data_IF_169258714228
#
_entry.id   IF_169258714228
#
_cell.length_a   1.000
_cell.length_b   1.000
_cell.length_c   1.000
_cell.angle_alpha   90.00
_cell.angle_beta   90.00
_cell.angle_gamma   90.00
#
_symmetry.space_group_name_H-M   'P 1'
#
loop_
_entity.id
_entity.type
_entity.pdbx_description
1 polymer ?
#
# COMPACT_ATOMS: atom_id res chain seq x y z
N UNK A 1 13.02 1.23 37.32
CA UNK A 1 11.91 0.88 37.44
C UNK A 1 11.21 1.54 38.75
N UNK A 2 11.86 1.47 39.91
CA UNK A 2 11.60 2.26 41.13
C UNK A 2 11.41 3.90 40.93
N UNK A 3 11.76 4.18 39.43
CA UNK A 3 11.82 5.92 39.79
C UNK A 3 11.14 6.39 38.75
N UNK A 4 10.23 5.55 38.69
CA UNK A 4 8.85 6.22 37.50
C UNK A 4 8.02 6.99 38.25
N UNK A 5 7.42 6.04 39.26
CA UNK A 5 6.58 6.18 40.30
C UNK A 5 6.32 7.93 41.19
N UNK A 6 8.05 8.01 41.41
CA UNK A 6 8.48 9.36 42.27
C UNK A 6 8.91 10.35 41.10
N UNK A 7 9.09 10.06 39.92
CA UNK A 7 9.32 10.75 38.67
C UNK A 7 7.47 11.65 38.27
N UNK A 8 6.71 10.64 38.27
CA UNK A 8 5.11 10.81 38.25
C UNK A 8 4.21 11.69 39.20
N UNK A 9 4.85 11.63 40.12
CA UNK A 9 4.38 11.93 41.49
C UNK A 9 4.67 13.52 41.62
N UNK A 10 6.02 13.44 41.16
CA UNK A 10 6.90 14.82 41.15
C UNK A 10 6.33 15.57 40.59
N UNK A 11 5.84 15.53 39.11
CA UNK A 11 5.25 16.10 37.71
C UNK A 11 3.91 16.80 38.12
N UNK A 12 2.48 15.46 38.91
CA UNK A 12 1.68 16.10 39.37
C UNK A 12 1.76 17.05 40.13
N UNK A 13 2.31 17.03 41.80
CA UNK A 13 2.34 17.95 42.02
C UNK A 13 2.76 19.36 41.20
N UNK A 14 3.85 19.43 40.76
CA UNK A 14 4.28 20.57 39.68
C UNK A 14 3.36 21.15 39.42
N UNK A 15 2.09 20.54 38.20
CA UNK A 15 0.98 20.54 37.72
C UNK A 15 -0.02 21.46 38.80
N UNK A 16 0.20 20.77 39.41
CA UNK A 16 -1.04 21.82 41.09
C UNK A 16 -0.65 22.31 41.28
N UNK A 17 0.92 22.68 41.81
CA UNK A 17 1.15 24.26 41.82
C UNK A 17 1.31 25.42 41.00
N UNK A 18 1.85 24.57 39.94
CA UNK A 18 1.89 25.65 38.58
C UNK A 18 1.62 25.13 37.31
N UNK A 19 0.10 25.29 37.57
CA UNK A 19 -1.00 24.72 36.24
C UNK A 19 -0.37 25.48 34.97
N UNK A 20 -0.19 26.72 35.18
CA UNK A 20 0.33 27.56 33.94
C UNK A 20 1.09 26.89 32.99
N UNK A 21 2.37 26.46 33.63
CA UNK A 21 3.83 25.72 33.39
C UNK A 21 3.45 24.91 31.98
N UNK A 22 3.39 24.92 30.42
CA UNK A 22 3.12 24.23 30.06
C UNK A 22 4.59 22.90 29.99
N UNK A 23 5.19 23.07 30.32
CA UNK A 23 6.44 22.22 30.19
C UNK A 23 6.19 20.94 31.43
N UNK A 24 5.82 21.42 32.60
CA UNK A 24 4.77 20.28 33.77
C UNK A 24 4.51 19.69 32.89
N UNK A 25 2.94 20.19 32.13
CA UNK A 25 2.17 19.79 31.99
C UNK A 25 2.11 18.67 30.91
N UNK A 26 3.32 19.28 29.56
CA UNK A 26 4.15 18.32 28.91
C UNK A 26 4.84 17.21 29.32
N UNK A 27 5.21 17.30 30.07
CA UNK A 27 6.53 16.59 30.63
C UNK A 27 4.83 14.77 31.33
N UNK A 28 4.63 15.42 32.07
CA UNK A 28 3.34 14.21 32.49
C UNK A 28 2.44 13.97 31.68
N UNK A 29 2.06 14.37 30.71
CA UNK A 29 1.26 14.10 29.24
C UNK A 29 2.19 13.13 28.49
N UNK A 30 3.42 13.01 28.63
CA UNK A 30 3.85 12.18 27.84
C UNK A 30 4.48 11.13 28.56
N UNK A 31 4.51 11.49 30.08
CA UNK A 31 4.69 10.07 31.05
C UNK A 31 3.37 9.07 31.40
N UNK A 32 2.35 9.86 31.01
CA UNK A 32 1.40 8.89 31.52
C UNK A 32 0.91 8.24 30.01
N UNK A 33 1.29 8.48 29.06
CA UNK A 33 1.08 8.00 27.32
C UNK A 33 1.86 7.10 27.47
N UNK A 34 3.37 6.87 28.01
CA UNK A 34 4.58 6.01 28.63
C UNK A 34 4.08 4.75 29.24
N UNK A 35 3.28 5.22 30.43
CA UNK A 35 2.53 4.02 31.08
C UNK A 35 1.24 3.65 30.76
N UNK A 36 0.78 3.78 29.54
CA UNK A 36 -0.45 3.49 28.75
C UNK A 36 -1.49 4.14 29.96
N UNK A 37 -1.57 4.87 30.60
CA UNK A 37 -2.60 5.83 31.66
C UNK A 37 -3.66 6.35 30.36
N UNK A 38 -4.24 5.74 29.33
CA UNK A 38 -4.59 6.87 28.14
C UNK A 38 -5.47 7.91 28.73
N UNK A 39 -6.76 7.22 29.68
CA UNK A 39 -7.59 8.34 30.00
C UNK A 39 -6.70 9.52 30.81
N UNK A 40 -5.87 9.48 31.51
CA UNK A 40 -4.98 10.56 32.43
C UNK A 40 -4.36 11.57 31.20
N UNK A 41 -3.61 10.62 30.22
CA UNK A 41 -3.26 11.63 29.32
C UNK A 41 -3.92 12.01 28.75
N UNK A 42 -4.98 11.78 27.79
CA UNK A 42 -6.24 12.32 27.61
C UNK A 42 -7.14 13.47 28.11
N UNK A 43 -7.32 13.22 28.87
CA UNK A 43 -7.60 14.38 30.30
C UNK A 43 -6.53 15.88 30.08
N UNK A 44 -5.32 15.27 30.69
CA UNK A 44 -4.70 16.54 30.97
C UNK A 44 -3.95 17.20 29.15
N UNK A 45 -4.37 16.10 28.08
CA UNK A 45 -4.39 16.91 27.04
C UNK A 45 -5.32 17.59 26.79
N UNK A 46 -6.71 17.51 26.72
CA UNK A 46 -7.84 17.95 26.54
C UNK A 46 -7.63 19.65 27.65
N UNK A 47 -7.32 19.57 28.77
CA UNK A 47 -6.90 21.11 29.82
C UNK A 47 -6.08 21.90 29.35
N UNK A 48 -4.86 20.86 28.65
CA UNK A 48 -3.48 21.91 27.63
C UNK A 48 -4.25 22.40 26.58
N UNK A 49 -4.75 21.71 25.91
CA UNK A 49 -5.19 22.36 24.38
C UNK A 49 -6.34 23.37 24.93
N UNK A 50 -6.79 23.75 26.25
CA UNK A 50 -7.73 24.98 26.05
C UNK A 50 -6.93 25.77 27.11
N UNK A 51 -6.10 25.79 28.03
CA UNK A 51 -5.41 26.35 28.08
C UNK A 51 -3.44 26.95 27.38
N UNK A 52 -3.19 26.48 26.85
CA UNK A 52 -2.40 27.00 25.88
C UNK A 52 -2.42 27.06 24.46
N UNK A 53 -3.48 27.89 24.45
CA UNK A 53 -3.84 27.75 22.79
C UNK A 53 -3.08 28.75 22.08
N UNK A 54 -1.86 28.62 22.08
CA UNK A 54 -0.85 28.79 21.26
C UNK A 54 0.15 27.87 20.70
N UNK A 55 -0.22 26.50 21.64
CA UNK A 55 0.27 25.26 21.52
C UNK A 55 -0.51 24.52 20.49
N UNK A 56 0.54 23.94 19.72
CA UNK A 56 -0.55 22.46 18.77
C UNK A 56 -0.39 21.21 19.48
N UNK A 57 0.85 20.74 19.87
CA UNK A 57 1.14 19.75 20.42
C UNK A 57 -0.08 18.90 20.93
N UNK A 58 -0.69 19.45 21.96
CA UNK A 58 -1.56 18.73 22.53
C UNK A 58 -2.75 18.37 21.87
N UNK A 59 -2.95 19.17 20.56
CA UNK A 59 -3.61 18.46 19.81
C UNK A 59 -3.97 17.61 18.71
N UNK A 60 -2.31 17.32 18.26
CA UNK A 60 -1.96 16.52 17.30
C UNK A 60 -1.74 15.29 18.55
N UNK A 61 -1.46 15.33 19.49
CA UNK A 61 -1.80 14.12 20.60
C UNK A 61 -2.70 13.83 20.80
N UNK A 62 -3.77 14.82 20.75
CA UNK A 62 -4.89 14.13 21.16
C UNK A 62 -5.76 13.61 19.52
N UNK A 63 -5.15 14.10 18.53
CA UNK A 63 -5.53 13.20 17.54
C UNK A 63 -5.15 11.91 17.11
N UNK A 64 -3.91 11.65 17.41
CA UNK A 64 -3.83 10.21 17.42
C UNK A 64 -4.22 9.63 18.49
N UNK A 65 -4.28 9.94 19.71
CA UNK A 65 -5.31 9.35 20.90
C UNK A 65 -7.13 8.92 20.27
N UNK A 66 -7.26 10.01 19.29
CA UNK A 66 -9.53 9.69 19.18
C UNK A 66 -8.62 8.72 18.11
N UNK A 67 -8.17 9.19 16.72
CA UNK A 67 -7.86 8.34 16.01
C UNK A 67 -8.12 6.56 16.08
N UNK A 68 -6.68 6.43 17.45
CA UNK A 68 -6.96 4.76 17.57
C UNK A 68 -7.93 4.38 18.54
N UNK A 69 -9.01 5.17 18.82
CA UNK A 69 -9.84 4.95 19.86
C UNK A 69 -11.37 5.10 18.83
N UNK A 70 -11.03 5.48 17.47
CA UNK A 70 -12.24 5.48 16.52
C UNK A 70 -13.33 6.93 16.91
N UNK A 71 -13.12 7.72 18.24
CA UNK A 71 -13.64 9.07 18.15
C UNK A 71 -13.62 9.84 17.41
N UNK A 72 -14.31 9.58 15.82
CA UNK A 72 -14.01 10.67 14.57
C UNK A 72 -14.63 11.67 14.94
N UNK A 73 -15.47 12.00 15.60
CA UNK A 73 -16.35 13.45 16.14
C UNK A 73 -15.24 14.24 16.48
N UNK A 74 -14.32 13.86 17.48
CA UNK A 74 -13.76 14.73 18.73
C UNK A 74 -12.11 14.68 17.57
N UNK A 75 -12.20 13.92 16.16
CA UNK A 75 -11.09 14.05 15.28
C UNK A 75 -11.41 15.02 14.83
N UNK A 76 -12.67 15.02 14.04
CA UNK A 76 -12.88 16.27 13.34
C UNK A 76 -13.00 17.58 14.01
N UNK A 77 -13.27 17.21 15.10
CA UNK A 77 -13.66 18.76 16.20
C UNK A 77 -12.15 19.47 16.78
N UNK A 78 -11.15 18.53 16.63
CA UNK A 78 -9.55 18.39 17.28
C UNK A 78 -8.85 19.38 15.36
N UNK A 79 -8.93 18.61 14.32
CA UNK A 79 -8.68 19.37 12.99
C UNK A 79 -9.43 20.34 12.82
N UNK A 80 -10.89 20.79 13.24
CA UNK A 80 -11.02 22.10 12.92
C UNK A 80 -10.34 23.03 13.86
N UNK A 81 -9.87 22.79 15.03
CA UNK A 81 -9.50 23.52 15.81
C UNK A 81 -7.82 23.99 15.43
N UNK A 82 -7.03 22.87 14.89
CA UNK A 82 -5.69 23.08 13.95
C UNK A 82 -5.77 24.04 13.40
N UNK A 83 -7.10 23.69 12.40
CA UNK A 83 -7.14 24.78 10.90
C UNK A 83 -7.86 25.87 11.19
N UNK A 84 -8.46 26.51 12.65
CA UNK A 84 -8.69 28.09 12.81
C UNK A 84 -7.27 28.72 13.16
N UNK A 85 -6.22 27.36 13.84
CA UNK A 85 -4.63 28.10 14.44
C UNK A 85 -3.96 28.24 12.96
N UNK A 86 -4.10 27.28 12.18
CA UNK A 86 -2.85 27.52 11.28
C UNK A 86 -3.32 27.71 9.74
N UNK A 87 -4.74 28.27 10.20
CA UNK A 87 -5.62 28.29 8.16
C UNK A 87 -5.72 27.07 7.77
N UNK A 88 -6.68 27.01 6.44
CA UNK A 88 -6.77 25.82 5.88
C UNK A 88 -5.59 25.13 4.95
N UNK A 89 -5.65 23.98 4.55
CA UNK A 89 -4.32 23.01 3.80
C UNK A 89 -4.80 21.78 3.47
N UNK A 90 -4.20 21.71 2.55
CA UNK A 90 -4.15 19.86 1.66
C UNK A 90 -4.56 19.02 2.47
N UNK A 91 -3.04 18.95 3.60
CA UNK A 91 -3.14 17.85 4.22
C UNK A 91 -4.76 17.28 5.18
N UNK A 92 -5.13 18.97 6.00
CA UNK A 92 -6.33 18.96 6.54
C UNK A 92 -7.29 18.57 5.99
N UNK A 93 -7.20 19.18 4.87
CA UNK A 93 -8.44 18.92 4.45
C UNK A 93 -8.76 16.94 3.88
N UNK A 94 -7.70 17.09 3.26
CA UNK A 94 -7.70 15.66 2.91
C UNK A 94 -7.99 14.66 4.39
N UNK A 95 -7.13 15.15 5.44
CA UNK A 95 -7.71 14.44 6.56
C UNK A 95 -9.14 14.36 7.03
N UNK A 96 -9.52 15.42 7.03
CA UNK A 96 -11.02 15.55 7.31
C UNK A 96 -12.15 14.54 6.15
N UNK A 97 -11.48 14.79 5.01
CA UNK A 97 -12.40 14.05 4.03
C UNK A 97 -12.21 12.87 4.00
N UNK A 98 -10.83 11.65 4.61
CA UNK A 98 -10.90 10.13 4.84
C UNK A 98 -11.55 9.96 6.06
N UNK A 99 -11.49 11.05 7.42
CA UNK A 99 -12.72 10.87 8.83
C UNK A 99 -13.81 11.03 7.93
N UNK A 100 -14.84 12.02 7.68
CA UNK A 100 -15.87 11.52 7.11
C UNK A 100 -16.69 10.79 6.15
N UNK A 101 -15.34 9.91 5.27
CA UNK A 101 -15.80 8.70 4.54
C UNK A 101 -15.75 7.49 5.44
N UNK A 102 -14.64 7.60 6.80
CA UNK A 102 -15.25 6.34 7.04
C UNK A 102 -16.13 6.99 8.50
N UNK A 103 -16.77 7.89 8.48
CA UNK A 103 -17.76 8.42 9.32
C UNK A 103 -19.42 8.40 8.86
N UNK A 104 -19.51 7.53 7.18
CA UNK A 104 -20.23 7.64 6.70
C UNK A 104 -20.68 8.97 6.01
N UNK A 105 -20.24 9.99 6.70
CA UNK A 105 -20.91 11.65 6.34
C UNK A 105 -20.27 11.75 4.81
N UNK A 106 -20.75 11.24 4.06
CA UNK A 106 -20.88 11.36 1.96
C UNK A 106 -20.66 13.09 1.73
N UNK A 107 -21.80 13.54 3.02
CA UNK A 107 -22.37 15.16 2.58
C UNK A 107 -20.85 15.91 3.26
N UNK A 108 -20.13 15.53 3.79
CA UNK A 108 -19.18 16.69 4.80
C UNK A 108 -18.05 15.78 3.58
N UNK A 109 -17.60 15.11 3.54
CA UNK A 109 -16.69 14.34 2.72
C UNK A 109 -16.75 15.05 1.48
N UNK A 110 -17.75 14.87 0.64
CA UNK A 110 -17.72 15.83 -0.88
C UNK A 110 -17.42 17.45 -0.09
N UNK A 111 -17.59 17.90 0.62
CA UNK A 111 -17.49 19.30 0.79
C UNK A 111 -16.33 19.71 1.01
N UNK A 112 -15.56 18.86 1.36
CA UNK A 112 -13.92 18.78 1.70
C UNK A 112 -12.97 18.71 0.18
N UNK A 113 -13.50 17.87 -0.71
CA UNK A 113 -12.96 17.40 -1.88
C UNK A 113 -13.51 18.59 -2.36
N UNK A 114 -14.72 18.86 -2.77
CA UNK A 114 -15.05 20.19 -3.64
C UNK A 114 -14.33 21.55 -3.78
N UNK A 115 -13.75 21.77 -2.28
CA UNK A 115 -13.53 22.77 -1.46
C UNK A 115 -11.61 22.21 -2.44
N UNK A 116 -11.22 21.18 -2.06
CA UNK A 116 -10.04 21.17 -2.63
C UNK A 116 -9.95 21.22 -4.29
N UNK A 117 -10.85 20.79 -4.84
CA UNK A 117 -11.01 20.84 -6.57
C UNK A 117 -10.89 22.27 -7.05
N UNK A 118 -11.69 23.18 -6.30
CA UNK A 118 -11.77 24.55 -6.04
C UNK A 118 -10.87 25.75 -6.00
N UNK A 119 -9.75 24.62 -5.12
CA UNK A 119 -8.34 25.64 -4.62
C UNK A 119 -7.34 25.55 -5.22
N UNK A 120 -7.44 23.84 -6.07
CA UNK A 120 -6.47 23.50 -6.72
C UNK A 120 -6.94 22.97 -7.89
N UNK A 121 -7.57 23.66 -8.73
CA UNK A 121 -7.93 23.22 -9.76
C UNK A 121 -6.97 22.64 -11.36
N UNK A 122 -6.22 22.61 -11.14
CA UNK A 122 -5.34 22.04 -12.24
C UNK A 122 -4.52 20.61 -11.88
N UNK A 123 -5.30 20.11 -10.18
CA UNK A 123 -4.59 18.97 -9.86
C UNK A 123 -5.62 17.91 -9.87
N UNK A 124 -4.88 17.58 -11.06
CA UNK A 124 -5.77 16.06 -11.49
C UNK A 124 -6.63 15.16 -10.64
N UNK A 125 -5.79 15.17 -9.26
CA UNK A 125 -5.53 14.01 -8.17
C UNK A 125 -7.22 14.64 -7.94
N UNK A 126 -7.06 15.23 -7.25
CA UNK A 126 -8.66 15.94 -6.45
C UNK A 126 -10.02 15.94 -7.79
N UNK A 127 -9.53 15.87 -8.71
CA UNK A 127 -10.44 15.87 -10.06
C UNK A 127 -11.24 14.31 -10.00
N UNK A 128 -10.10 13.70 -10.13
CA UNK A 128 -10.53 12.24 -10.34
C UNK A 128 -11.19 11.69 -8.31
N UNK A 129 -10.54 12.08 -7.72
CA UNK A 129 -11.42 11.89 -6.40
C UNK A 129 -12.40 11.75 -6.32
N UNK A 130 -12.76 13.39 -6.69
CA UNK A 130 -14.35 14.19 -7.04
C UNK A 130 -15.13 13.10 -7.70
N UNK A 131 -14.49 12.58 -9.06
CA UNK A 131 -15.54 11.57 -9.83
C UNK A 131 -16.14 10.19 -8.79
N UNK A 132 -14.81 9.74 -8.32
CA UNK A 132 -15.20 8.65 -7.64
C UNK A 132 -16.25 9.10 -6.37
N UNK A 133 -16.12 10.24 -5.49
CA UNK A 133 -17.29 10.43 -4.47
C UNK A 133 -18.62 10.83 -5.47
N UNK A 134 -18.95 11.41 -7.08
CA UNK A 134 -19.86 11.53 -7.58
C UNK A 134 -20.48 9.67 -7.71
N UNK A 135 -19.77 9.69 -8.03
CA UNK A 135 -19.99 7.78 -8.25
C UNK A 135 -20.80 6.85 -7.26
N UNK A 136 -19.77 6.91 -5.93
CA UNK A 136 -20.40 6.65 -5.12
C UNK A 136 -21.49 7.00 -4.53
N UNK A 137 -21.97 8.27 -4.59
CA UNK A 137 -23.52 9.09 -4.62
C UNK A 137 -24.37 8.58 -5.53
N UNK A 138 -23.93 7.79 -6.41
CA UNK A 138 -25.42 7.58 -7.73
C UNK A 138 -24.82 8.88 -8.60
N UNK A 139 -23.98 9.88 -9.01
CA UNK A 139 -23.95 10.98 -9.83
C UNK A 139 -23.11 10.41 -10.87
N UNK A 140 -23.44 9.19 -10.98
CA UNK A 140 -23.10 8.44 -12.30
C UNK A 140 -22.12 9.62 -13.63
N UNK A 141 -23.40 10.18 -14.36
CA UNK A 141 -23.14 11.29 -15.31
C UNK A 141 -21.55 11.97 -15.17
N UNK A 142 -21.63 12.78 -13.59
CA UNK A 142 -21.19 13.70 -13.01
C UNK A 142 -19.58 12.84 -12.98
N UNK A 143 -19.49 11.63 -12.88
CA UNK A 143 -18.07 10.63 -12.45
C UNK A 143 -17.78 10.56 -13.62
N UNK A 144 -19.11 10.43 -14.46
CA UNK A 144 -18.47 10.17 -15.77
C UNK A 144 -17.23 11.23 -16.87
N UNK A 145 -18.14 12.47 -16.61
CA UNK A 145 -17.49 13.66 -17.18
C UNK A 145 -16.00 14.11 -16.39
N UNK A 146 -16.46 14.36 -14.91
CA UNK A 146 -14.55 13.81 -14.67
C UNK A 146 -14.06 13.49 -14.79
N UNK A 147 -13.67 12.24 -15.05
CA UNK A 147 -12.69 11.09 -15.59
C UNK A 147 -12.35 11.61 -16.66
N UNK A 148 -13.77 11.87 -17.98
CA UNK A 148 -13.25 11.98 -19.33
C UNK A 148 -12.51 13.45 -19.12
N UNK A 149 -12.52 14.28 -18.54
CA UNK A 149 -12.15 15.43 -18.27
C UNK A 149 -10.55 15.75 -18.09
N UNK A 150 -10.31 14.72 -17.10
CA UNK A 150 -9.19 14.63 -16.69
C UNK A 150 -8.03 13.77 -18.08
N UNK A 151 -8.78 12.67 -18.38
CA UNK A 151 -8.06 11.66 -19.37
C UNK A 151 -8.04 12.71 -20.65
N UNK A 152 -9.01 13.83 -20.93
CA UNK A 152 -8.80 14.67 -21.84
C UNK A 152 -7.25 15.79 -22.15
N UNK A 153 -7.22 16.32 -20.59
CA UNK A 153 -5.84 17.10 -19.90
C UNK A 153 -4.95 16.12 -20.10
N UNK A 154 -4.83 14.59 -19.86
CA UNK A 154 -3.85 14.04 -19.36
C UNK A 154 -4.30 12.44 -19.86
N UNK A 155 -3.70 12.19 -20.82
CA UNK A 155 -4.24 10.96 -20.97
C UNK A 155 -4.09 9.74 -20.83
N UNK A 156 -2.56 9.84 -19.88
CA UNK A 156 -2.10 8.49 -19.88
C UNK A 156 -1.90 8.80 -17.64
N UNK A 157 -2.71 9.51 -17.56
CA UNK A 157 -3.66 9.41 -16.02
C UNK A 157 -3.79 8.07 -14.95
N UNK A 158 -2.85 7.35 -14.69
CA UNK A 158 -3.40 6.21 -14.40
C UNK A 158 -4.67 6.15 -13.61
N UNK A 159 -4.72 6.87 -12.58
CA UNK A 159 -6.05 7.08 -11.46
C UNK A 159 -7.59 7.41 -12.21
N UNK A 160 -7.51 8.23 -13.38
CA UNK A 160 -8.59 8.76 -14.22
C UNK A 160 -8.65 7.15 -15.13
N UNK A 161 -7.88 6.99 -15.59
CA UNK A 161 -7.81 5.35 -16.16
C UNK A 161 -8.34 4.03 -15.62
N UNK A 162 -8.11 3.87 -14.44
CA UNK A 162 -8.59 2.94 -12.90
C UNK A 162 -10.20 3.12 -13.03
N UNK A 163 -10.40 4.43 -12.38
CA UNK A 163 -11.54 4.83 -12.09
C UNK A 163 -12.81 4.99 -13.39
N UNK A 164 -12.29 5.36 -14.46
CA UNK A 164 -13.24 4.95 -15.94
C UNK A 164 -13.64 3.68 -16.10
N UNK A 165 -12.49 2.62 -15.49
CA UNK A 165 -12.64 1.05 -15.81
C UNK A 165 -13.89 0.89 -15.03
N UNK A 166 -13.16 1.37 -13.69
CA UNK A 166 -14.52 0.75 -12.46
C UNK A 166 -16.16 1.53 -12.76
N UNK A 167 -16.29 2.29 -13.27
CA UNK A 167 -17.23 2.89 -13.83
C UNK A 167 -17.82 2.62 -14.81
N UNK A 168 -17.51 1.69 -15.89
CA UNK A 168 -17.75 0.75 -16.80
C UNK A 168 -17.98 -0.41 -16.02
N UNK A 169 -17.24 -1.19 -15.28
CA UNK A 169 -17.89 -2.44 -14.63
C UNK A 169 -18.92 -1.98 -13.51
N UNK A 170 -19.12 -0.64 -13.05
CA UNK A 170 -20.52 -1.01 -12.33
C UNK A 170 -21.52 -0.54 -12.98
N UNK A 171 -21.64 0.30 -14.09
CA UNK A 171 -22.49 0.41 -15.04
C UNK A 171 -23.04 -0.48 -15.99
N UNK A 172 -21.80 -1.51 -15.80
CA UNK A 172 -22.52 -3.06 -16.77
C UNK A 172 -21.55 -3.07 -18.25
N UNK A 173 -21.10 -1.95 -18.69
CA UNK A 173 -20.64 -2.13 -19.80
C UNK A 173 -19.09 -3.05 -19.82
N UNK A 174 -19.53 -4.00 -20.26
CA UNK A 174 -18.14 -4.94 -20.37
C UNK A 174 -17.62 -4.47 -21.36
N UNK A 175 -17.53 -4.19 -22.30
CA UNK A 175 -16.86 -4.09 -23.74
C UNK A 175 -15.95 -3.17 -23.12
N UNK A 176 -16.20 -2.04 -23.15
CA UNK A 176 -15.82 -0.70 -22.32
C UNK A 176 -15.00 -0.95 -21.42
N UNK A 177 -15.21 -1.32 -20.17
CA UNK A 177 -14.18 -1.81 -19.21
C UNK A 177 -13.36 -2.65 -19.92
N UNK A 178 -13.31 -4.03 -20.66
CA UNK A 178 -12.24 -4.47 -20.84
C UNK A 178 -11.22 -3.47 -21.93
N UNK A 179 -11.93 -2.94 -22.79
CA UNK A 179 -11.11 -2.29 -23.54
C UNK A 179 -10.13 -0.86 -22.70
N UNK A 180 -10.88 -0.30 -21.78
CA UNK A 180 -10.16 0.56 -20.52
C UNK A 180 -9.23 -0.33 -19.91
N UNK A 181 -9.65 -1.50 -19.42
CA UNK A 181 -8.12 -2.01 -18.64
C UNK A 181 -7.16 -2.46 -19.41
N UNK A 182 -7.44 -2.65 -20.73
CA UNK A 182 -6.37 -3.26 -21.63
C UNK A 182 -5.60 -1.75 -22.19
N UNK A 183 -6.32 -0.65 -21.90
CA UNK A 183 -5.74 0.85 -22.49
C UNK A 183 -4.85 1.24 -21.32
N UNK A 184 -5.55 0.88 -20.15
CA UNK A 184 -4.10 1.16 -18.71
C UNK A 184 -3.00 -0.07 -18.27
N UNK A 185 -3.56 -1.39 -18.75
CA UNK A 185 -2.15 -2.17 -19.05
C UNK A 185 -1.30 -2.36 -19.70
N UNK A 186 -1.74 -2.23 -21.11
CA UNK A 186 -0.77 -2.25 -21.90
C UNK A 186 -0.09 -0.37 -22.33
N UNK A 187 -0.09 0.73 -21.47
CA UNK A 187 0.23 1.86 -21.49
C UNK A 187 1.62 1.56 -21.01
N UNK A 188 2.52 2.03 -21.65
CA UNK A 188 3.75 1.95 -21.10
C UNK A 188 4.41 3.31 -20.07
N UNK A 189 3.52 4.19 -19.85
CA UNK A 189 3.45 5.37 -19.27
C UNK A 189 3.34 5.28 -18.07
N UNK A 190 2.14 3.56 -17.87
CA UNK A 190 1.53 3.77 -16.10
C UNK A 190 2.22 2.89 -15.50
N UNK A 191 2.94 3.58 -14.21
CA UNK A 191 3.95 2.73 -12.86
C UNK A 191 3.53 1.38 -13.07
N UNK A 192 4.79 0.39 -13.04
CA UNK A 192 4.30 -1.21 -12.38
C UNK A 192 3.49 -1.01 -12.00
N UNK A 193 3.91 -0.23 -10.88
CA UNK A 193 3.27 -1.12 -9.02
C UNK A 193 2.08 -0.66 -9.56
N UNK A 194 1.19 -0.01 -10.18
CA UNK A 194 -0.31 0.59 -10.75
C UNK A 194 -0.58 -0.81 -11.30
N UNK A 195 -0.43 -1.17 -12.07
CA UNK A 195 -0.31 -2.50 -13.59
C UNK A 195 -0.29 -3.38 -12.58
N UNK A 196 0.66 -3.88 -11.71
CA UNK A 196 0.89 -4.92 -10.58
C UNK A 196 -0.72 -4.97 -9.87
N UNK A 197 -0.89 -3.95 -8.96
CA UNK A 197 -2.19 -3.65 -8.16
C UNK A 197 -3.36 -4.13 -9.41
N UNK A 198 -3.39 -3.50 -10.70
CA UNK A 198 -4.77 -3.77 -11.21
C UNK A 198 -4.90 -4.96 -11.48
N UNK A 199 -3.59 -5.87 -12.15
CA UNK A 199 -3.67 -7.32 -12.12
C UNK A 199 -4.04 -7.84 -11.34
N UNK A 200 -3.43 -7.81 -9.87
CA UNK A 200 -4.07 -8.66 -8.66
C UNK A 200 -5.40 -8.52 -8.41
N UNK A 201 -6.00 -7.14 -8.34
CA UNK A 201 -7.70 -7.33 -8.34
C UNK A 201 -8.59 -8.09 -9.59
N UNK A 202 -7.63 -7.74 -10.49
CA UNK A 202 -8.10 -8.60 -11.91
C UNK A 202 -8.63 -9.81 -11.85
N UNK A 203 -7.37 -10.57 -11.31
CA UNK A 203 -7.19 -11.80 -11.01
C UNK A 203 -8.00 -12.74 -9.68
N UNK A 204 -8.20 -11.83 -8.81
CA UNK A 204 -8.93 -12.27 -8.17
C UNK A 204 -10.52 -11.97 -7.97
N UNK A 205 -10.83 -11.04 -9.33
CA UNK A 205 -12.12 -10.93 -9.37
C UNK A 205 -12.42 -11.86 -10.33
N UNK A 206 -11.89 -12.55 -11.23
CA UNK A 206 -12.04 -13.61 -12.10
C UNK A 206 -12.03 -14.90 -11.53
N UNK A 207 -11.74 -15.10 -10.40
CA UNK A 207 -11.19 -16.30 -9.91
C UNK A 207 -12.57 -16.45 -8.87
N UNK A 208 -12.98 -15.36 -7.91
CA UNK A 208 -14.58 -14.99 -7.27
C UNK A 208 -15.26 -15.40 -8.78
N UNK A 209 -15.58 -14.93 -9.89
CA UNK A 209 -16.43 -15.01 -10.66
C UNK A 209 -16.56 -16.21 -11.26
N UNK A 210 -15.55 -17.27 -10.75
CA UNK A 210 -15.65 -18.28 -11.81
C UNK A 210 -15.44 -18.35 -13.30
N UNK A 211 -14.58 -17.50 -13.68
CA UNK A 211 -14.37 -17.35 -15.12
C UNK A 211 -13.31 -18.61 -15.61
N UNK A 212 -12.91 -18.86 -16.69
CA UNK A 212 -11.67 -19.22 -17.53
C UNK A 212 -10.50 -18.47 -17.51
N UNK A 213 -9.57 -19.07 -17.44
CA UNK A 213 -8.43 -18.10 -17.12
C UNK A 213 -7.57 -17.49 -18.19
N UNK A 214 -8.40 -17.36 -19.39
CA UNK A 214 -7.78 -17.49 -20.83
C UNK A 214 -7.32 -15.86 -21.00
N UNK A 215 -9.03 -14.80 -20.39
CA UNK A 215 -8.68 -13.30 -20.49
C UNK A 215 -7.40 -12.87 -19.55
N UNK A 216 -7.36 -13.72 -18.18
CA UNK A 216 -6.10 -13.27 -17.33
C UNK A 216 -4.94 -13.78 -18.02
N UNK A 217 -4.68 -15.04 -18.52
CA UNK A 217 -3.48 -15.68 -19.37
C UNK A 217 -3.05 -14.49 -20.34
N UNK A 218 -3.83 -14.12 -21.23
CA UNK A 218 -4.00 -13.17 -22.33
C UNK A 218 -3.47 -11.90 -21.98
N UNK A 219 -4.22 -11.30 -21.14
CA UNK A 219 -3.16 -10.00 -20.49
C UNK A 219 -1.87 -10.20 -20.06
N UNK A 220 -1.66 -10.96 -19.07
CA UNK A 220 -0.20 -10.72 -18.72
C UNK A 220 1.18 -11.25 -20.07
N UNK A 221 0.68 -12.31 -20.75
CA UNK A 221 1.31 -11.99 -22.03
C UNK A 221 1.89 -11.04 -22.45
N UNK A 222 0.39 -10.31 -22.90
CA UNK A 222 0.74 -8.86 -23.70
C UNK A 222 1.52 -7.85 -22.84
N UNK A 223 1.49 -7.91 -21.36
CA UNK A 223 1.75 -7.25 -20.71
C UNK A 223 3.45 -7.37 -20.72
N UNK A 224 4.10 -8.99 -20.65
CA UNK A 224 5.33 -9.03 -20.55
C UNK A 224 5.75 -9.01 -22.10
N UNK A 225 5.49 -9.11 -23.00
CA UNK A 225 5.44 -8.72 -24.14
C UNK A 225 6.79 -7.58 -24.59
N UNK A 226 5.97 -6.31 -23.71
CA UNK A 226 6.49 -5.37 -23.40
C UNK A 226 8.11 -5.05 -22.77
N UNK A 227 8.65 -6.09 -22.14
CA UNK A 227 9.47 -6.25 -21.95
C UNK A 227 9.68 -5.51 -20.31
N UNK A 228 9.03 -6.01 -19.52
CA UNK A 228 8.79 -5.05 -18.28
C UNK A 228 10.24 -5.14 -17.40
N UNK A 229 10.69 -3.98 -17.16
CA UNK A 229 11.45 -3.70 -16.30
C UNK A 229 11.62 -3.65 -14.67
N UNK A 230 10.24 -4.40 -14.27
CA UNK A 230 9.73 -4.70 -12.93
C UNK A 230 9.21 -6.16 -12.83
N UNK A 231 9.57 -6.87 -11.87
CA UNK A 231 9.87 -8.46 -11.46
C UNK A 231 8.59 -8.82 -10.97
N UNK A 232 7.61 -7.82 -10.51
CA UNK A 232 6.24 -7.85 -9.94
C UNK A 232 5.42 -8.74 -10.50
N UNK A 233 5.33 -8.00 -11.85
CA UNK A 233 3.83 -8.56 -12.73
C UNK A 233 4.28 -10.14 -12.86
N UNK A 234 5.37 -10.07 -13.67
CA UNK A 234 6.03 -11.48 -13.85
C UNK A 234 5.91 -12.54 -13.27
N UNK A 235 6.25 -12.25 -11.89
CA UNK A 235 6.27 -12.99 -10.11
C UNK A 235 4.76 -13.43 -10.15
N UNK A 236 3.88 -12.19 -10.27
CA UNK A 236 2.36 -12.79 -9.93
C UNK A 236 1.62 -13.70 -11.08
N UNK A 237 2.36 -13.79 -12.51
CA UNK A 237 1.52 -14.14 -13.44
C UNK A 237 2.65 -15.96 -13.54
N UNK A 238 3.82 -16.07 -12.79
CA UNK A 238 4.23 -17.44 -12.35
C UNK A 238 3.41 -18.19 -11.41
N UNK A 239 2.97 -17.55 -9.93
CA UNK A 239 2.05 -17.59 -9.29
C UNK A 239 1.07 -18.13 -9.87
N UNK A 240 0.37 -17.20 -10.80
CA UNK A 240 -1.06 -17.90 -11.04
C UNK A 240 -0.94 -18.93 -11.86
N UNK A 241 -0.43 -18.76 -12.92
CA UNK A 241 0.23 -20.08 -13.92
C UNK A 241 0.50 -21.33 -12.58
N UNK A 242 1.12 -21.32 -11.89
CA UNK A 242 1.70 -22.35 -10.85
C UNK A 242 0.13 -23.17 -10.12
N UNK A 243 -0.80 -21.83 -9.76
CA UNK A 243 -1.71 -22.45 -9.25
C UNK A 243 -3.00 -23.12 -10.06
N UNK A 244 -2.86 -22.90 -11.24
CA UNK A 244 -3.31 -23.32 -12.16
C UNK A 244 -2.77 -24.88 -12.67
N UNK A 245 -1.45 -25.24 -12.10
CA UNK A 245 -1.19 -26.41 -12.77
C UNK A 245 -0.27 -26.10 -13.86
N UNK A 246 -0.34 -25.07 -14.95
CA UNK A 246 0.59 -24.47 -15.67
C UNK A 246 2.10 -24.35 -15.51
N UNK A 247 2.56 -26.01 -15.03
CA UNK A 247 3.74 -25.68 -14.86
C UNK A 247 5.20 -25.54 -15.48
N UNK A 248 4.49 -25.98 -16.93
CA UNK A 248 5.41 -25.69 -18.29
C UNK A 248 5.84 -24.60 -18.21
N UNK A 249 4.75 -23.56 -18.32
CA UNK A 249 4.50 -22.28 -19.01
C UNK A 249 5.18 -21.14 -18.01
N UNK A 250 4.74 -21.97 -16.57
CA UNK A 250 5.62 -20.65 -15.75
C UNK A 250 6.93 -21.15 -14.93
N UNK A 251 7.56 -21.80 -15.27
CA UNK A 251 9.12 -22.04 -15.19
C UNK A 251 10.09 -21.14 -15.81
N UNK A 252 9.53 -20.95 -17.12
CA UNK A 252 10.03 -19.63 -17.96
C UNK A 252 9.99 -18.27 -18.02
N UNK A 253 8.30 -17.81 -17.09
CA UNK A 253 7.91 -16.61 -16.57
C UNK A 253 9.24 -16.60 -14.90
N UNK A 254 9.58 -17.62 -14.17
CA UNK A 254 10.02 -17.42 -13.42
C UNK A 254 11.84 -17.36 -13.41
N UNK A 255 12.19 -17.89 -14.86
CA UNK A 255 13.43 -17.37 -15.23
C UNK A 255 13.69 -15.98 -15.41
N UNK A 256 12.53 -15.37 -15.75
CA UNK A 256 12.19 -13.62 -16.67
C UNK A 256 12.28 -13.17 -15.32
N UNK A 257 11.97 -13.68 -14.09
CA UNK A 257 11.76 -12.83 -12.88
C UNK A 257 13.03 -12.65 -12.20
N UNK A 258 13.91 -14.04 -12.45
CA UNK A 258 15.55 -14.10 -11.96
C UNK A 258 16.14 -13.09 -13.01
N UNK A 259 15.82 -12.74 -14.56
CA UNK A 259 16.61 -12.13 -15.05
C UNK A 259 16.50 -10.40 -14.58
N UNK A 260 15.45 -10.14 -14.72
CA UNK A 260 14.94 -8.63 -13.91
C UNK A 260 15.55 -8.66 -12.52
N UNK A 261 15.30 -9.61 -11.80
CA UNK A 261 15.63 -8.95 -9.88
C UNK A 261 16.49 -10.73 -9.67
N UNK A 262 17.51 -10.78 -10.12
CA UNK A 262 18.77 -11.68 -9.84
C UNK A 262 18.56 -12.02 -8.28
N UNK A 263 18.31 -11.18 -7.48
CA UNK A 263 18.20 -11.56 -5.83
C UNK A 263 16.62 -12.25 -5.40
N UNK A 264 15.76 -12.44 -5.98
CA UNK A 264 14.57 -13.07 -6.00
C UNK A 264 15.16 -14.35 -5.64
N UNK A 265 14.34 -14.41 -4.00
CA UNK A 265 14.68 -16.21 -3.62
C UNK A 265 13.53 -16.30 -3.59
N UNK A 266 12.38 -16.40 -4.11
CA UNK A 266 11.14 -17.01 -3.98
C UNK A 266 11.03 -17.33 -5.12
N UNK A 267 11.43 -16.98 -6.82
CA UNK A 267 11.76 -17.42 -7.63
C UNK A 267 12.48 -18.19 -8.21
N UNK A 268 13.65 -18.35 -7.29
CA UNK A 268 14.87 -18.83 -7.17
C UNK A 268 14.36 -20.66 -6.67
N UNK A 269 13.54 -20.28 -5.53
CA UNK A 269 13.15 -21.49 -5.20
C UNK A 269 12.49 -22.39 -5.55
N UNK A 270 11.04 -21.79 -6.00
CA UNK A 270 10.52 -22.34 -7.23
C UNK A 270 10.76 -23.15 -8.03
N UNK A 271 11.67 -22.62 -8.97
CA UNK A 271 12.46 -23.24 -10.12
C UNK A 271 13.83 -24.35 -9.28
N UNK A 272 14.39 -23.99 -8.04
CA UNK A 272 14.90 -25.09 -7.35
C UNK A 272 14.34 -26.51 -7.55
N UNK A 273 13.16 -26.15 -6.56
CA UNK A 273 12.49 -26.86 -6.30
C UNK A 273 11.73 -28.45 -7.45
N UNK A 274 11.70 -27.67 -8.65
CA UNK A 274 11.70 -28.57 -9.90
C UNK A 274 12.50 -29.05 -10.83
N UNK A 275 13.80 -28.56 -10.16
CA UNK A 275 14.72 -28.98 -10.97
C UNK A 275 15.38 -30.17 -10.06
N UNK A 276 15.48 -29.92 -8.82
CA UNK A 276 15.40 -31.40 -7.49
C UNK A 276 14.19 -32.46 -8.02
N UNK A 277 13.19 -31.54 -7.82
CA UNK A 277 11.94 -32.77 -8.15
C UNK A 277 12.45 -33.79 -10.22
N UNK A 278 12.81 -32.83 -10.99
CA UNK A 278 13.17 -33.74 -12.06
C UNK A 278 14.41 -34.45 -12.41
N UNK A 279 15.02 -34.55 -10.44
CA UNK A 279 16.58 -34.81 -10.79
C UNK A 279 18.00 -34.20 -11.51
N UNK A 280 17.59 -32.66 -12.02
CA UNK A 280 18.08 -32.22 -13.11
C UNK A 280 19.36 -31.35 -12.30
N UNK A 281 20.42 -32.20 -11.74
CA UNK A 281 21.57 -31.65 -11.16
C UNK A 281 22.28 -30.89 -11.71
N UNK A 282 22.31 -30.13 -12.78
CA UNK A 282 23.19 -29.05 -13.34
C UNK A 282 22.18 -27.87 -13.30
N UNK A 283 20.62 -27.53 -13.38
CA UNK A 283 20.21 -26.67 -13.33
C UNK A 283 20.26 -26.44 -11.56
N UNK A 284 20.01 -27.50 -11.19
CA UNK A 284 20.47 -27.14 -9.51
C UNK A 284 21.40 -26.59 -9.26
N UNK A 285 22.53 -27.08 -9.65
CA UNK A 285 23.88 -26.57 -9.53
C UNK A 285 23.84 -24.84 -10.14
N UNK A 286 23.21 -24.64 -10.96
CA UNK A 286 23.44 -23.31 -11.86
C UNK A 286 22.41 -22.02 -10.68
N UNK A 287 20.99 -22.49 -10.51
CA UNK A 287 20.52 -21.90 -9.44
C UNK A 287 21.29 -21.85 -8.03
N UNK A 288 21.61 -22.52 -7.64
CA UNK A 288 22.64 -22.92 -6.30
C UNK A 288 23.42 -21.90 -6.46
N UNK A 289 24.66 -21.71 -7.43
CA UNK A 289 25.72 -20.97 -7.12
C UNK A 289 25.21 -19.72 -7.70
N UNK A 290 24.35 -19.06 -8.19
CA UNK A 290 24.16 -17.82 -8.59
C UNK A 290 23.18 -17.31 -6.99
N UNK A 291 22.62 -18.58 -6.62
CA UNK A 291 22.05 -18.04 -5.19
C UNK A 291 22.95 -17.89 -3.94
N UNK A 292 23.67 -18.78 -4.18
CA UNK A 292 25.01 -18.28 -3.08
C UNK A 292 25.52 -17.18 -3.03
N UNK A 293 26.15 -16.70 -4.71
CA UNK A 293 26.33 -15.44 -4.79
C UNK A 293 25.30 -13.99 -4.82
N UNK A 294 24.29 -14.26 -4.92
CA UNK A 294 23.23 -12.87 -4.70
C UNK A 294 22.60 -12.87 -2.64
N UNK A 295 22.66 -14.17 -2.22
CA UNK A 295 21.79 -14.10 -1.08
C UNK A 295 22.75 -15.19 -0.27
N UNK A 296 23.87 -14.63 0.24
CA UNK A 296 25.22 -15.68 0.75
C UNK A 296 24.58 -16.25 2.25
N UNK A 297 23.27 -15.66 3.17
CA UNK A 297 23.06 -15.97 3.68
C UNK A 297 21.97 -17.27 3.77
N UNK A 298 21.17 -17.55 2.93
CA UNK A 298 20.44 -18.70 2.64
C UNK A 298 20.97 -20.32 2.54
N UNK A 299 20.88 -20.93 3.67
CA UNK A 299 21.63 -21.95 3.98
C UNK A 299 20.98 -23.15 2.79
N UNK A 300 20.29 -22.68 2.63
CA UNK A 300 19.12 -23.61 1.84
C UNK A 300 20.22 -23.82 0.31
N UNK A 301 20.47 -22.69 -0.47
CA UNK A 301 21.32 -22.68 -1.31
C UNK A 301 22.47 -23.65 -1.44
N UNK A 302 23.83 -23.68 0.17
CA UNK A 302 24.85 -24.30 -0.06
C UNK A 302 24.33 -25.94 0.13
N UNK A 303 23.14 -26.18 1.16
CA UNK A 303 22.47 -27.43 1.16
C UNK A 303 21.83 -28.70 0.08
N UNK A 304 21.73 -27.59 -1.30
CA UNK A 304 20.86 -28.04 -2.45
C UNK A 304 22.47 -28.40 -3.40
N UNK A 305 23.29 -27.40 -3.69
CA UNK A 305 24.72 -26.99 -4.38
C UNK A 305 25.53 -28.63 -3.19
N UNK A 306 26.22 -28.52 -2.54
CA UNK A 306 26.23 -29.97 -1.84
C UNK A 306 26.02 -31.26 -1.92
N UNK A 307 24.83 -31.52 -2.50
CA UNK A 307 23.93 -32.35 -2.83
C UNK A 307 24.25 -32.74 -3.95
N UNK A 308 23.49 -31.31 -5.10
CA UNK A 308 24.16 -31.33 -6.27
C UNK A 308 25.33 -31.22 -6.52
N UNK A 309 26.54 -31.34 -6.23
CA UNK A 309 27.58 -31.32 -6.46
C UNK A 309 28.46 -32.68 -6.46
N UNK A 310 27.81 -33.33 -5.06
CA UNK A 310 27.86 -35.29 -4.91
C UNK A 310 27.16 -35.96 -5.58
N UNK A 311 25.95 -35.92 -6.34
CA UNK A 311 25.35 -36.56 -7.48
C UNK A 311 26.46 -36.32 -8.87
N UNK A 312 26.65 -34.93 -9.20
CA UNK A 312 27.98 -34.61 -10.25
C UNK A 312 28.99 -35.55 -9.95
N UNK A 313 29.72 -35.88 -9.28
CA UNK A 313 30.40 -36.37 -8.74
C UNK A 313 32.07 -35.36 -8.12
N UNK A 314 31.40 -34.37 -8.36
CA UNK A 314 32.36 -33.02 -8.02
C UNK A 314 33.18 -32.78 -6.80
N UNK A 315 33.90 -33.61 -6.08
CA UNK A 315 34.49 -33.87 -5.12
C UNK A 315 34.80 -32.57 -4.02
N UNK A 316 35.59 -32.08 -4.80
CA UNK A 316 36.17 -31.05 -4.77
C UNK A 316 35.36 -30.06 -4.40
N UNK A 317 34.57 -29.98 -5.01
CA UNK A 317 33.50 -28.34 -4.98
C UNK A 317 32.82 -29.15 -3.83
N UNK A 318 32.01 -29.95 -3.39
CA UNK A 318 31.75 -30.77 -2.24
C UNK A 318 32.16 -29.69 -0.60
N UNK A 319 33.82 -30.02 -1.27
CA UNK A 319 34.34 -29.81 -0.09
C UNK A 319 34.90 -28.17 0.41
N UNK A 320 34.89 -27.44 -0.84
CA UNK A 320 34.95 -26.02 -0.76
C UNK A 320 33.85 -25.18 -0.40
N UNK A 321 32.35 -26.03 -0.78
CA UNK A 321 31.07 -25.10 -0.32
C UNK A 321 30.64 -25.11 1.14
N UNK A 322 30.77 -26.93 1.77
CA UNK A 322 30.71 -26.94 3.25
C UNK A 322 31.73 -26.53 4.43
#
# INVERSE_FOLDING_TARGET
LKQVPQGQAALEKAVENDPDNYWYSQGLANLYQQQDEKEKAMKLLEDMSIRFTDKLDPLYALLDIYNRQEQYDKVIATLNRIEEKMGKSEQLSMEKFRIYLQMKDNKNAFHEIESLVAEYPMDSRYQVVLGDVYMQNGKKEEAYNMYRKVLDAEPDNAMAMYSLASYYEETGQKDLYQQQLDTLLLNKKVPSETKLNVMRQFVVQNEQDGKDSTRVISLFDRILEQEPDDAGIPMLYAQYLLSKGMNKEAFPVLRQVLAIDPTNTAARMMLLGEAVRKEDYNDVIDLCEAGVETNPEMLEFYFYLAIAYNQAERTDDVISIC
#
